data_IF_323202564806
#
_entry.id   IF_323202564806
#
_cell.length_a   1.000
_cell.length_b   1.000
_cell.length_c   1.000
_cell.angle_alpha   90.00
_cell.angle_beta   90.00
_cell.angle_gamma   90.00
#
_symmetry.space_group_name_H-M   'P 1'
#
loop_
_entity.id
_entity.type
_entity.pdbx_description
1 polymer ?
#
# COMPACT_ATOMS: atom_id res chain seq x y z
N UNK A 1 12.29 -11.94 6.60
CA UNK A 1 10.95 -11.86 7.67
C UNK A 1 9.43 -11.41 6.61
N UNK A 2 8.74 -12.19 7.65
CA UNK A 2 7.17 -12.01 7.13
C UNK A 2 6.81 -10.63 7.35
N UNK A 3 7.11 -9.19 6.59
CA UNK A 3 6.85 -8.24 6.84
C UNK A 3 5.09 -7.59 7.05
N UNK A 4 4.67 -8.16 5.73
CA UNK A 4 3.13 -7.42 5.50
C UNK A 4 2.26 -8.97 5.36
N UNK A 5 1.10 -9.21 6.20
CA UNK A 5 0.57 -10.38 6.11
C UNK A 5 -1.67 -9.15 6.69
N UNK A 6 -2.19 -9.15 5.60
CA UNK A 6 -3.67 -8.26 6.37
C UNK A 6 -4.27 -8.80 4.77
N UNK A 7 -5.80 -8.12 5.21
CA UNK A 7 -6.71 -8.69 4.01
C UNK A 7 -7.26 -7.63 3.46
N UNK A 8 -7.76 -7.82 1.70
CA UNK A 8 -8.10 -6.84 1.42
C UNK A 8 -9.83 -5.94 2.32
N UNK A 9 -10.18 -7.07 2.63
CA UNK A 9 -11.15 -6.42 4.04
C UNK A 9 -10.70 -5.35 4.72
N UNK A 10 -9.37 -5.20 4.96
CA UNK A 10 -8.72 -3.96 5.58
C UNK A 10 -8.35 -2.45 5.02
N UNK A 11 -8.68 -2.93 3.52
CA UNK A 11 -8.52 -1.63 2.63
C UNK A 11 -9.48 -0.51 3.01
N UNK A 12 -8.83 0.97 3.26
CA UNK A 12 -9.67 2.04 3.57
C UNK A 12 -10.90 2.24 2.78
N UNK A 13 -10.07 1.56 0.90
CA UNK A 13 -11.46 2.36 0.34
C UNK A 13 -11.64 1.35 -0.25
N UNK A 14 -12.67 0.55 -0.37
CA UNK A 14 -13.03 -0.79 -1.07
C UNK A 14 -12.91 -0.70 -2.90
N UNK A 15 -12.67 -2.06 -3.27
CA UNK A 15 -12.67 -1.66 -4.80
C UNK A 15 -13.46 -0.96 -5.95
N UNK A 16 -15.00 -1.31 -5.13
CA UNK A 16 -15.97 -0.45 -6.01
C UNK A 16 -16.16 0.64 -6.20
N UNK A 17 -15.06 1.24 -4.40
CA UNK A 17 -15.29 2.64 -4.45
C UNK A 17 -14.47 3.05 -5.65
N UNK A 18 -13.02 2.46 -5.46
CA UNK A 18 -12.29 3.08 -6.30
C UNK A 18 -12.38 2.95 -7.52
N UNK A 19 -13.21 2.08 -8.36
CA UNK A 19 -13.64 2.02 -9.57
C UNK A 19 -14.51 2.97 -9.85
N UNK A 20 -15.53 3.27 -8.93
CA UNK A 20 -16.41 4.69 -9.41
C UNK A 20 -15.70 6.01 -9.29
N UNK A 21 -14.76 5.90 -8.22
CA UNK A 21 -14.13 7.46 -8.79
C UNK A 21 -13.26 7.49 -9.43
N UNK A 22 -12.08 6.36 -9.73
CA UNK A 22 -11.27 6.55 -11.07
C UNK A 22 -11.95 6.61 -11.93
N UNK A 23 -12.99 5.73 -12.35
CA UNK A 23 -14.20 6.30 -13.76
C UNK A 23 -14.69 7.37 -14.08
N UNK A 24 -14.79 8.10 -12.74
CA UNK A 24 -15.50 9.59 -13.38
C UNK A 24 -14.48 10.43 -13.60
N UNK A 25 -13.16 10.24 -12.91
CA UNK A 25 -11.86 11.24 -13.43
C UNK A 25 -11.70 11.06 -15.05
N UNK A 26 -11.59 9.96 -15.48
CA UNK A 26 -10.90 9.21 -16.31
C UNK A 26 -11.62 7.75 -17.12
N UNK A 27 -11.56 7.47 -18.76
CA UNK A 27 -11.87 6.62 -19.37
C UNK A 27 -10.56 5.47 -18.80
N UNK A 28 -11.34 4.23 -18.32
CA UNK A 28 -10.70 3.02 -17.90
C UNK A 28 -11.29 2.25 -19.23
N UNK A 29 -9.31 1.88 -19.82
CA UNK A 29 -9.57 1.07 -21.03
C UNK A 29 -9.31 -0.39 -20.29
N UNK A 30 -9.42 -1.85 -21.38
CA UNK A 30 -9.08 -2.83 -21.02
C UNK A 30 -7.44 -2.73 -21.13
N UNK A 31 -6.72 -3.70 -20.17
CA UNK A 31 -5.43 -3.80 -19.90
C UNK A 31 -4.94 -2.47 -18.77
N UNK A 32 -6.03 -1.90 -18.45
CA UNK A 32 -5.48 -0.77 -17.34
C UNK A 32 -4.87 -1.73 -16.06
N UNK A 33 -4.11 -1.24 -15.45
CA UNK A 33 -3.63 -1.38 -14.34
C UNK A 33 -3.71 -0.54 -13.18
N UNK A 34 -4.62 -0.79 -12.26
CA UNK A 34 -4.76 -0.62 -11.02
C UNK A 34 -4.58 -0.74 -9.47
N UNK A 35 -3.57 0.17 -8.93
CA UNK A 35 -2.48 -0.35 -7.70
C UNK A 35 -3.47 0.16 -6.58
N UNK A 36 -4.23 -0.26 -5.77
CA UNK A 36 -5.07 -0.24 -4.76
C UNK A 36 -4.66 0.39 -3.48
N UNK A 37 -2.78 0.68 -3.62
CA UNK A 37 -2.76 1.16 -2.32
C UNK A 37 -2.21 -0.29 -1.60
N UNK A 38 -0.99 0.02 -0.57
CA UNK A 38 -0.64 -0.75 0.17
C UNK A 38 -1.19 -0.63 1.67
N UNK A 39 -1.40 -1.70 2.93
CA UNK A 39 -1.86 -1.09 4.14
C UNK A 39 -0.35 -1.18 4.84
N UNK A 40 -0.43 0.27 5.66
CA UNK A 40 1.06 1.19 6.01
C UNK A 40 1.66 0.13 7.19
N UNK A 41 0.68 -1.12 7.69
CA UNK A 41 1.21 -1.57 8.39
C UNK A 41 2.75 -3.06 7.62
N UNK A 42 3.76 -2.49 8.04
CA UNK A 42 4.81 -3.65 7.97
C UNK A 42 5.34 -3.27 6.72
N UNK A 43 5.76 -1.64 6.57
CA UNK A 43 6.70 -1.23 5.61
C UNK A 43 8.00 -0.73 6.13
N UNK A 44 8.70 -0.95 5.52
CA UNK A 44 10.05 -0.54 6.13
C UNK A 44 10.96 -0.81 4.84
N UNK A 45 12.32 -0.32 4.76
CA UNK A 45 13.16 -0.24 3.65
C UNK A 45 13.76 -1.31 3.17
N UNK A 46 13.59 -1.92 1.93
CA UNK A 46 14.25 -2.77 0.87
C UNK A 46 15.78 -2.34 0.74
N UNK A 47 16.70 -3.28 0.57
CA UNK A 47 17.85 -2.51 0.41
C UNK A 47 19.12 -3.87 -0.92
N UNK A 48 19.60 -3.10 -0.80
CA UNK A 48 20.52 -4.04 -1.87
C UNK A 48 20.59 -5.62 -1.87
N UNK A 49 20.60 -6.95 -2.54
CA UNK A 49 20.55 -8.05 -2.13
C UNK A 49 19.38 -8.76 -1.38
N UNK A 50 18.44 -7.95 -1.18
CA UNK A 50 17.09 -8.16 -0.31
C UNK A 50 16.07 -9.14 -1.43
N UNK A 51 15.66 -10.23 -0.84
CA UNK A 51 14.30 -10.92 -2.04
C UNK A 51 13.47 -10.54 -1.06
N UNK A 52 12.40 -10.07 -1.87
CA UNK A 52 10.87 -9.57 -1.74
C UNK A 52 9.96 -10.88 -2.34
N UNK A 53 9.60 -11.81 -1.48
CA UNK A 53 8.67 -12.77 -1.88
C UNK A 53 7.05 -11.99 -1.66
N UNK A 54 6.30 -11.81 -2.74
CA UNK A 54 4.68 -11.60 -2.20
C UNK A 54 3.56 -12.40 -2.76
N UNK A 55 2.81 -12.83 -2.15
CA UNK A 55 1.84 -13.98 -2.03
C UNK A 55 0.59 -13.20 -2.21
N UNK A 56 -0.51 -13.39 -3.12
CA UNK A 56 -1.76 -13.26 -2.75
C UNK A 56 -2.72 -14.75 -2.82
N UNK A 57 -3.83 -14.44 -1.99
CA UNK A 57 -4.48 -15.85 -1.48
C UNK A 57 -5.22 -16.03 -2.90
N UNK A 58 -5.57 -17.15 -3.97
CA UNK A 58 -6.42 -17.49 -4.79
C UNK A 58 -5.49 -16.70 -6.11
N UNK A 59 -4.60 -16.21 -6.19
CA UNK A 59 -3.77 -15.57 -7.29
C UNK A 59 -2.35 -16.35 -7.58
N UNK A 60 -1.37 -16.02 -6.91
CA UNK A 60 -0.31 -16.96 -6.93
C UNK A 60 0.75 -15.58 -5.93
N UNK A 61 2.30 -16.12 -6.78
CA UNK A 61 3.27 -15.52 -5.78
C UNK A 61 4.12 -15.22 -7.03
N UNK A 62 4.94 -14.13 -6.66
CA UNK A 62 5.97 -13.58 -7.30
C UNK A 62 7.11 -13.29 -6.02
N UNK A 63 8.86 -13.26 -6.96
CA UNK A 63 9.95 -13.18 -6.34
C UNK A 63 10.44 -11.44 -6.98
N UNK A 64 10.92 -10.74 -6.32
CA UNK A 64 11.42 -9.64 -6.91
C UNK A 64 13.01 -9.60 -5.65
N UNK A 65 13.90 -9.46 -6.46
CA UNK A 65 15.03 -9.35 -6.53
C UNK A 65 15.76 -7.58 -6.43
N UNK A 66 16.39 -7.13 -5.26
CA UNK A 66 16.60 -6.07 -5.09
C UNK A 66 17.77 -5.88 -5.37
N UNK A 67 18.43 -4.98 -6.61
CA UNK A 67 19.76 -4.55 -6.88
C UNK A 67 19.71 -3.21 -7.03
N UNK A 68 20.82 -2.33 -6.46
CA UNK A 68 21.29 -0.57 -6.33
C UNK A 68 22.30 -0.38 -6.50
N UNK A 69 22.83 -0.08 -7.43
CA UNK A 69 24.29 0.48 -8.15
C UNK A 69 24.55 1.75 -7.54
N UNK A 70 23.63 2.31 -6.39
CA UNK A 70 24.17 3.66 -6.25
C UNK A 70 24.46 2.76 -4.78
N UNK A 71 24.45 1.54 -4.33
CA UNK A 71 25.13 1.44 -2.94
C UNK A 71 24.07 2.58 -1.61
N UNK A 72 23.14 2.61 -1.59
CA UNK A 72 22.44 3.62 -0.62
C UNK A 72 22.14 2.52 0.49
N UNK A 73 21.85 3.04 1.48
CA UNK A 73 21.72 2.37 2.62
C UNK A 73 20.56 2.86 3.49
N UNK A 74 19.84 2.84 3.90
CA UNK A 74 18.42 3.09 4.70
C UNK A 74 18.57 2.26 5.99
N UNK A 75 17.57 2.60 6.95
CA UNK A 75 17.82 2.00 8.11
C UNK A 75 16.96 0.81 7.83
N UNK A 76 17.50 -0.89 8.38
CA UNK A 76 16.57 -1.55 8.45
C UNK A 76 15.32 -1.76 9.79
N UNK A 77 14.80 -2.54 9.05
CA UNK A 77 13.55 -2.70 10.15
C UNK A 77 11.97 -2.86 9.40
N UNK A 78 10.86 -2.16 10.31
CA UNK A 78 9.34 -1.88 10.32
C UNK A 78 8.99 -0.68 10.59
N UNK A 79 8.65 0.14 9.80
CA UNK A 79 8.36 1.15 10.72
C UNK A 79 6.88 1.20 11.18
N UNK A 80 6.97 0.90 13.14
CA UNK A 80 5.98 1.08 13.21
C UNK A 80 5.69 2.21 13.99
N UNK A 81 6.07 3.20 14.12
CA UNK A 81 5.74 5.30 14.19
C UNK A 81 4.19 5.35 13.40
N UNK A 82 4.84 5.21 11.72
CA UNK A 82 3.82 5.52 10.83
C UNK A 82 2.66 4.34 11.01
N UNK A 83 2.87 2.95 11.18
CA UNK A 83 1.84 2.19 11.00
C UNK A 83 0.72 2.26 12.31
N UNK A 84 1.27 2.83 13.26
CA UNK A 84 0.51 3.03 14.67
C UNK A 84 -0.25 4.72 14.58
N UNK A 85 0.13 5.22 14.31
CA UNK A 85 -0.37 6.72 13.95
C UNK A 85 -1.54 6.52 12.22
N UNK A 86 -1.06 5.80 11.38
CA UNK A 86 -2.39 5.01 10.52
C UNK A 86 -3.32 4.77 11.07
N UNK A 87 -3.01 3.62 12.05
CA UNK A 87 -4.12 2.96 13.41
C UNK A 87 -5.06 3.73 13.54
N UNK A 88 -4.12 4.91 14.52
CA UNK A 88 -5.08 5.76 15.13
C UNK A 88 -5.64 6.63 14.76
N UNK A 89 -5.48 7.02 13.41
CA UNK A 89 -6.44 7.71 12.40
C UNK A 89 -7.72 6.96 12.11
N UNK A 90 -7.33 5.74 11.44
CA UNK A 90 -8.69 4.99 11.50
C UNK A 90 -9.62 5.02 11.97
N UNK A 91 -9.19 4.91 13.67
CA UNK A 91 -10.14 4.82 14.38
C UNK A 91 -10.87 6.05 15.30
N UNK A 92 -10.28 7.49 14.68
CA UNK A 92 -11.30 8.23 15.02
C UNK A 92 -11.73 9.33 13.98
N UNK A 93 -12.43 8.62 12.77
CA UNK A 93 -12.81 9.56 11.63
C UNK A 93 -13.56 10.86 11.32
N UNK A 94 -13.32 11.60 12.56
CA UNK A 94 -13.98 12.77 12.36
C UNK A 94 -13.48 14.35 11.57
N UNK A 95 -12.29 13.45 11.53
CA UNK A 95 -11.22 14.58 10.33
C UNK A 95 -10.86 14.69 9.31
N UNK A 96 -11.87 13.44 8.79
CA UNK A 96 -11.66 13.36 7.23
C UNK A 96 -12.65 14.22 6.24
N UNK A 97 -13.91 14.98 6.98
CA UNK A 97 -14.66 15.08 6.22
C UNK A 97 -14.53 17.35 5.96
N UNK A 98 -13.25 17.52 6.52
CA UNK A 98 -12.58 19.12 6.24
C UNK A 98 -11.61 19.68 5.38
N UNK A 99 -11.73 18.15 4.10
CA UNK A 99 -10.61 18.19 3.40
C UNK A 99 -11.31 18.61 1.91
N UNK A 100 -12.23 18.18 1.21
CA UNK A 100 -12.92 18.41 0.15
C UNK A 100 -13.72 19.82 0.09
N UNK A 101 -13.93 21.15 0.41
CA UNK A 101 -13.59 22.51 0.30
C UNK A 101 -12.85 23.43 -0.01
N UNK A 102 -11.70 23.09 -0.68
CA UNK A 102 -10.57 23.69 -1.27
C UNK A 102 -9.83 23.43 -2.59
N UNK A 103 -10.92 23.33 -3.41
CA UNK A 103 -10.15 23.82 -5.02
C UNK A 103 -11.42 24.37 -5.51
#
# INVERSE_FOLDING_TARGET
ERRQDYSTADMERPIRELMTYLSSVTTLNPGDVICCGTNHQGLGAVQNGDEVITTIDGIGSFTLHVRDDLGREWQRGIDHEMAERVKAMAQNPAHQQNGEQAS
#
